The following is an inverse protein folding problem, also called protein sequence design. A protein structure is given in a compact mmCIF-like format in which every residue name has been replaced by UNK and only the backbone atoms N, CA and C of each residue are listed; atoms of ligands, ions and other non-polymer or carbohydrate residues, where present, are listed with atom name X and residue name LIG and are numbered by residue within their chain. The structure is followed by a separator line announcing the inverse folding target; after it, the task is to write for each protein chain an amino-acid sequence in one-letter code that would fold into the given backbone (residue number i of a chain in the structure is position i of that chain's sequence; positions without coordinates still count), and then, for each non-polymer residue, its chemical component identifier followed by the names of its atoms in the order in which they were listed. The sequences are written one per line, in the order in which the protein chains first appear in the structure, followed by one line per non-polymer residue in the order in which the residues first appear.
data_IF_821173286057
#
_entry.id   IF_821173286057
#
_cell.length_a   1.000
_cell.length_b   1.000
_cell.length_c   1.000
_cell.angle_alpha   90.00
_cell.angle_beta   90.00
_cell.angle_gamma   90.00
#
_symmetry.space_group_name_H-M   'P 1'
#
loop_
_entity.id
_entity.type
_entity.pdbx_description
1 polymer ?
#
# COMPACT_ATOMS: atom_id res chain seq x y z
N UNK A 1 22.90 -2.26 30.89
CA UNK A 1 22.25 -2.49 29.91
C UNK A 1 20.54 -3.10 30.27
N UNK A 2 19.83 -1.78 30.14
CA UNK A 2 18.01 -2.36 30.62
C UNK A 2 18.18 -3.24 29.19
N UNK A 3 17.46 -4.49 29.49
CA UNK A 3 16.97 -5.42 28.85
C UNK A 3 15.37 -5.13 29.04
N UNK A 4 14.41 -4.49 28.15
CA UNK A 4 13.47 -4.43 27.90
C UNK A 4 12.61 -6.03 27.50
N UNK A 5 12.04 -6.47 28.52
CA UNK A 5 11.29 -7.37 28.11
C UNK A 5 10.43 -7.27 27.53
N UNK A 6 9.97 -8.29 26.24
CA UNK A 6 8.92 -7.63 25.41
C UNK A 6 8.25 -9.08 25.21
N UNK A 7 6.00 -8.89 25.13
CA UNK A 7 5.43 -10.05 25.18
C UNK A 7 4.68 -9.62 24.03
N UNK A 8 4.82 -11.12 22.84
CA UNK A 8 3.86 -10.71 21.79
C UNK A 8 2.88 -11.14 21.80
N UNK A 9 1.46 -10.67 21.16
CA UNK A 9 0.08 -10.73 21.58
C UNK A 9 -0.06 -10.36 20.32
N UNK A 10 -0.95 -11.50 19.35
CA UNK A 10 -1.94 -11.01 18.71
C UNK A 10 -3.17 -10.55 18.65
N UNK A 11 -3.55 -9.13 17.96
CA UNK A 11 -4.62 -8.63 17.70
C UNK A 11 -5.53 -8.82 16.46
N UNK A 12 -7.04 -8.59 16.78
CA UNK A 12 -7.61 -8.47 15.92
C UNK A 12 -8.61 -6.87 16.10
N UNK A 13 -8.33 -6.56 14.52
CA UNK A 13 -9.37 -5.12 14.46
C UNK A 13 -9.97 -5.08 13.43
N UNK A 14 -11.36 -5.17 13.43
CA UNK A 14 -12.23 -4.91 12.52
C UNK A 14 -13.21 -3.50 12.52
N UNK A 15 -13.22 -2.34 11.40
CA UNK A 15 -14.30 -1.89 11.20
C UNK A 15 -14.52 -1.10 9.93
N UNK A 16 -15.57 0.05 9.92
CA UNK A 16 -16.12 0.48 8.71
C UNK A 16 -15.11 1.43 8.60
N UNK A 17 -15.45 1.85 6.99
CA UNK A 17 -14.66 2.74 6.40
C UNK A 17 -15.59 4.00 6.54
N UNK A 18 -15.13 5.04 7.51
CA UNK A 18 -16.29 6.27 7.22
C UNK A 18 -15.83 7.27 6.39
N UNK A 19 -14.43 7.79 6.25
CA UNK A 19 -14.19 9.13 5.56
C UNK A 19 -12.95 8.17 4.35
N UNK A 20 -12.14 7.63 4.78
CA UNK A 20 -10.97 6.63 4.43
C UNK A 20 -10.19 6.01 5.28
N UNK A 21 -9.38 4.96 4.28
CA UNK A 21 -9.08 3.87 4.98
C UNK A 21 -8.37 4.21 6.64
N UNK A 22 -7.15 5.06 6.31
CA UNK A 22 -6.30 5.71 7.29
C UNK A 22 -6.67 6.05 8.72
N UNK A 23 -7.62 7.15 8.17
CA UNK A 23 -8.35 7.62 9.44
C UNK A 23 -9.21 6.70 10.67
N UNK A 24 -10.02 5.65 9.59
CA UNK A 24 -10.69 5.15 9.78
C UNK A 24 -9.80 3.72 11.50
N UNK A 25 -8.81 3.39 10.20
CA UNK A 25 -7.76 2.45 10.88
C UNK A 25 -7.35 3.08 12.00
N UNK A 26 -6.75 4.05 12.59
CA UNK A 26 -6.24 5.48 13.31
C UNK A 26 -7.52 4.99 14.37
N UNK A 27 -9.07 5.77 14.73
CA UNK A 27 -9.18 5.51 14.99
C UNK A 27 -9.89 4.46 15.78
N UNK A 28 -9.57 3.66 15.30
CA UNK A 28 -9.79 2.00 15.57
C UNK A 28 -8.42 1.24 16.35
N UNK A 29 -7.78 2.50 16.54
CA UNK A 29 -6.61 1.67 17.31
C UNK A 29 -5.43 1.23 16.84
N UNK A 30 -4.94 0.85 15.25
CA UNK A 30 -4.27 0.23 14.85
C UNK A 30 -2.86 1.34 14.47
N UNK A 31 -1.94 0.42 14.80
CA UNK A 31 -0.41 1.64 14.46
C UNK A 31 -0.45 2.02 13.03
N UNK A 32 0.04 3.12 13.03
CA UNK A 32 0.37 3.51 11.49
C UNK A 32 1.33 2.84 10.58
N UNK A 33 2.10 2.33 11.35
CA UNK A 33 3.00 1.26 10.28
C UNK A 33 2.24 0.16 9.80
N UNK A 34 1.66 -0.27 10.20
CA UNK A 34 0.89 -1.49 10.32
C UNK A 34 -0.49 -1.12 9.06
N UNK A 35 -0.95 0.10 9.44
CA UNK A 35 -1.90 0.62 7.64
C UNK A 35 -1.63 0.65 6.49
N UNK A 36 0.05 1.27 6.94
CA UNK A 36 0.96 1.19 5.72
C UNK A 36 1.11 -0.17 5.06
N UNK A 37 1.50 -1.08 5.47
CA UNK A 37 1.66 -2.38 5.41
C UNK A 37 -0.03 -3.09 4.73
N UNK A 38 -0.72 -2.61 5.96
CA UNK A 38 -2.20 -2.80 4.88
C UNK A 38 -2.82 -2.47 3.44
N UNK A 39 -2.26 -1.02 3.32
CA UNK A 39 -2.41 -0.68 2.51
C UNK A 39 -1.29 -1.01 1.43
N UNK A 40 -0.09 -1.02 1.64
CA UNK A 40 0.48 -2.27 0.58
C UNK A 40 0.33 -3.65 -0.04
N UNK A 41 -0.43 -4.16 0.88
CA UNK A 41 -0.22 -5.50 0.30
C UNK A 41 -1.71 -5.45 -0.21
N UNK A 42 -2.97 -4.27 0.24
CA UNK A 42 -4.37 -4.18 -0.95
C UNK A 42 -3.87 -3.73 -2.10
N UNK A 43 -2.58 -2.77 -2.46
CA UNK A 43 -2.60 -1.92 -3.37
C UNK A 43 -2.44 -2.44 -5.10
N UNK A 44 -2.38 -4.42 -4.61
CA UNK A 44 -1.85 -4.40 -6.06
C UNK A 44 -3.55 -4.98 -6.36
N UNK A 45 -4.20 -4.84 -5.79
CA UNK A 45 -6.15 -5.44 -5.98
C UNK A 45 -6.61 -4.29 -5.88
N UNK A 46 -6.43 -2.82 -4.91
CA UNK A 46 -7.77 -1.65 -4.86
C UNK A 46 -6.93 -0.51 -4.92
N UNK A 47 -7.61 -0.17 -5.67
CA UNK A 47 -7.40 1.29 -6.31
C UNK A 47 -8.06 2.24 -4.85
N UNK A 48 -7.07 2.48 -3.93
CA UNK A 48 -7.72 3.29 -2.43
C UNK A 48 -8.48 4.79 -2.88
N UNK A 49 -7.74 5.32 -4.30
CA UNK A 49 -8.38 6.52 -4.63
C UNK A 49 -9.85 6.01 -5.04
N UNK A 50 -10.12 5.58 -5.90
CA UNK A 50 -11.61 5.06 -6.31
C UNK A 50 -12.40 4.30 -6.35
N UNK A 51 -11.71 3.34 -5.53
CA UNK A 51 -12.85 1.51 -5.33
C UNK A 51 -13.10 1.95 -3.69
N UNK A 52 -12.48 2.67 -2.89
CA UNK A 52 -13.08 2.89 -1.27
C UNK A 52 -14.09 3.80 -1.19
N UNK A 53 -15.77 3.37 -0.79
CA UNK A 53 -16.60 3.55 -0.60
C UNK A 53 -16.97 3.96 0.83
N UNK A 54 -17.82 4.74 1.55
CA UNK A 54 -18.20 4.75 2.88
C UNK A 54 -19.38 3.19 2.76
N UNK A 55 -19.17 2.79 4.37
CA UNK A 55 -19.08 1.44 4.90
C UNK A 55 -18.83 0.18 3.89
N UNK A 56 -17.71 0.15 2.99
CA UNK A 56 -16.63 -0.88 3.23
C UNK A 56 -16.36 -0.79 4.19
N UNK A 57 -15.33 -1.91 4.64
CA UNK A 57 -15.08 -2.43 5.82
C UNK A 57 -13.54 -3.17 5.47
N UNK A 58 -12.98 -3.05 6.98
CA UNK A 58 -11.44 -3.69 6.53
C UNK A 58 -11.47 -4.69 8.44
N UNK A 59 -10.98 -5.75 8.26
CA UNK A 59 -10.19 -6.48 9.50
C UNK A 59 -8.85 -6.85 9.15
N UNK A 60 -7.99 -6.40 10.32
CA UNK A 60 -6.59 -6.78 10.36
C UNK A 60 -5.96 -7.59 11.41
N UNK A 61 -5.66 -9.17 11.29
CA UNK A 61 -4.94 -9.81 12.69
C UNK A 61 -3.77 -9.58 11.99
N UNK A 62 -2.79 -8.97 13.52
CA UNK A 62 -1.62 -8.36 13.48
C UNK A 62 -0.55 -8.54 15.15
N UNK A 63 0.41 -9.00 14.62
CA UNK A 63 1.17 -8.86 15.91
C UNK A 63 1.72 -7.54 17.01
N UNK A 64 1.53 -7.40 18.20
CA UNK A 64 1.74 -6.20 18.93
C UNK A 64 2.93 -6.91 19.98
N UNK A 65 4.06 -6.07 20.27
CA UNK A 65 5.16 -6.31 21.49
C UNK A 65 4.73 -5.26 22.32
N UNK A 66 4.19 -5.91 23.48
CA UNK A 66 3.74 -5.00 24.57
C UNK A 66 4.79 -5.16 25.76
N UNK A 67 5.39 -4.18 26.70
CA UNK A 67 6.42 -4.10 27.30
C UNK A 67 5.11 -4.84 28.87
N UNK A 68 5.92 -4.93 30.32
CA UNK A 68 5.18 -4.93 31.51
C UNK A 68 4.42 -4.17 32.17
N UNK A 69 3.65 -2.78 31.37
CA UNK A 69 2.99 -1.98 31.64
C UNK A 69 1.86 -2.25 30.83
N UNK A 70 2.03 -3.07 29.52
CA UNK A 70 0.60 -3.49 28.75
C UNK A 70 1.16 -2.39 27.85
N UNK A 71 2.23 -1.48 27.27
CA UNK A 71 2.10 0.17 26.76
C UNK A 71 2.64 -1.25 25.11
N UNK A 72 2.30 -0.67 24.11
CA UNK A 72 2.57 -1.16 22.99
C UNK A 72 4.33 -0.15 22.78
N UNK A 73 5.20 -1.34 22.50
CA UNK A 73 6.42 -0.80 22.28
C UNK A 73 7.02 -1.38 20.81
N UNK A 74 6.56 -2.13 20.00
CA UNK A 74 6.64 -2.56 18.28
C UNK A 74 5.17 -3.21 18.51
N UNK A 75 5.57 -3.08 17.17
CA UNK A 75 4.44 -4.54 15.93
C UNK A 75 5.15 -4.94 15.37
N UNK A 76 4.65 -6.33 14.91
CA UNK A 76 5.02 -7.46 13.96
C UNK A 76 4.28 -7.19 12.96
N UNK A 77 4.33 -8.60 11.98
CA UNK A 77 3.69 -8.57 11.22
C UNK A 77 2.25 -9.00 10.74
N UNK A 78 1.41 -8.52 10.30
CA UNK A 78 0.16 -8.93 9.49
C UNK A 78 0.10 -10.33 9.10
N UNK A 79 -0.98 -10.91 9.91
CA UNK A 79 -0.79 -12.32 9.81
C UNK A 79 -2.10 -13.06 8.80
N UNK A 80 -3.51 -12.10 9.13
CA UNK A 80 -3.99 -12.09 8.43
C UNK A 80 -5.12 -10.31 7.88
N UNK A 81 -5.52 -10.67 6.95
CA UNK A 81 -5.93 -9.25 6.86
C UNK A 81 -7.38 -9.13 5.52
N UNK A 82 -8.15 -8.67 5.97
CA UNK A 82 -9.43 -8.70 4.79
C UNK A 82 -10.00 -7.54 4.47
N UNK A 83 -10.54 -6.82 3.40
CA UNK A 83 -11.56 -5.97 3.13
C UNK A 83 -12.20 -6.24 2.33
N UNK A 84 -13.54 -5.53 2.31
CA UNK A 84 -15.27 -5.47 1.34
C UNK A 84 -14.66 -4.07 1.15
N UNK A 85 -14.46 -4.33 -0.37
CA UNK A 85 -14.28 -3.24 -1.53
C UNK A 85 -15.43 -3.47 -2.61
N UNK A 86 -15.79 -2.67 -3.51
CA UNK A 86 -16.70 -3.09 -4.84
C UNK A 86 -17.74 -3.99 -4.86
N UNK A 87 -18.18 -4.64 -3.39
CA UNK A 87 -19.38 -5.35 -3.63
C UNK A 87 -18.58 -6.80 -3.22
N UNK A 88 -17.29 -6.69 -2.84
CA UNK A 88 -16.16 -8.26 -3.21
C UNK A 88 -15.47 -8.49 -1.67
N UNK A 89 -15.56 -9.44 -1.05
CA UNK A 89 -14.61 -9.52 -0.16
C UNK A 89 -13.52 -9.74 -0.11
N UNK A 90 -12.05 -9.87 0.07
CA UNK A 90 -10.62 -9.81 -0.53
C UNK A 90 -10.21 -10.06 1.09
N UNK A 91 -9.66 -11.55 1.07
CA UNK A 91 -8.75 -11.99 1.96
C UNK A 91 -7.64 -12.22 1.41
N UNK A 92 -6.34 -11.81 2.56
CA UNK A 92 -4.94 -12.17 2.11
C UNK A 92 -4.13 -12.98 3.48
N UNK A 93 -3.79 -14.07 3.33
CA UNK A 93 -2.85 -14.69 4.32
C UNK A 93 -1.61 -14.74 4.38
N UNK A 94 -1.37 -14.14 5.18
CA UNK A 94 0.26 -14.41 5.48
C UNK A 94 1.30 -15.71 5.26
N UNK A 95 2.07 -16.15 4.59
CA UNK A 95 2.37 -17.70 4.41
C UNK A 95 3.87 -17.12 4.61
N UNK A 96 4.82 -18.08 5.36
CA UNK A 96 6.11 -18.39 4.79
C UNK A 96 6.35 -19.65 4.13
N UNK A 97 6.99 -19.69 2.76
CA UNK A 97 7.12 -21.00 2.20
C UNK A 97 8.53 -20.55 1.67
N UNK A 98 9.69 -21.83 2.19
CA UNK A 98 11.25 -21.62 2.01
C UNK A 98 11.93 -20.13 2.08
N UNK A 99 11.23 -19.77 3.17
CA UNK A 99 11.89 -18.29 3.94
C UNK A 99 11.25 -16.96 3.34
N UNK A 100 10.58 -17.33 2.10
CA UNK A 100 10.12 -16.51 1.50
C UNK A 100 8.63 -16.35 2.53
N UNK A 101 8.29 -14.94 3.18
CA UNK A 101 7.43 -14.49 3.75
C UNK A 101 6.48 -13.72 2.70
N UNK A 102 5.44 -14.03 2.17
CA UNK A 102 4.23 -13.80 1.32
C UNK A 102 3.10 -13.51 1.66
N UNK A 103 1.90 -12.55 0.79
CA UNK A 103 0.76 -12.45 1.07
C UNK A 103 -0.22 -13.03 0.32
N UNK A 104 -0.91 -14.28 0.37
CA UNK A 104 -1.47 -14.85 -0.45
C UNK A 104 -3.29 -14.80 -0.55
N UNK A 105 -3.91 -14.86 -1.50
CA UNK A 105 -5.03 -15.24 -1.64
C UNK A 105 -5.98 -16.67 -1.25
N UNK A 106 -6.73 -16.49 -0.96
CA UNK A 106 -7.86 -17.54 -0.35
C UNK A 106 -7.54 -18.98 -1.81
N UNK A 107 -6.82 -18.80 -2.57
CA UNK A 107 -6.94 -19.98 -3.92
C UNK A 107 -5.16 -19.89 -4.00
N UNK A 108 -4.42 -19.64 -2.80
CA UNK A 108 -3.35 -19.69 -3.27
C UNK A 108 -1.97 -18.84 -3.80
N UNK A 109 -2.88 -17.63 -4.28
CA UNK A 109 -2.41 -16.91 -5.80
C UNK A 109 -1.36 -15.92 -4.83
N UNK A 110 0.05 -15.46 -5.18
CA UNK A 110 0.53 -14.41 -4.29
C UNK A 110 0.62 -13.59 -4.82
N UNK A 111 0.08 -12.35 -4.02
CA UNK A 111 -0.50 -10.82 -4.20
C UNK A 111 0.82 -10.07 -5.18
N UNK A 112 2.45 -10.51 -4.76
CA UNK A 112 3.26 -9.94 -5.68
C UNK A 112 3.60 -10.18 -6.59
N UNK A 113 2.73 -10.76 -7.54
CA UNK A 113 3.01 -10.92 -8.79
C UNK A 113 2.29 -9.67 -9.44
N UNK A 114 1.45 -8.88 -8.97
CA UNK A 114 1.02 -8.06 -9.92
C UNK A 114 1.76 -6.60 -9.42
N UNK A 115 1.41 -5.19 -10.35
CA UNK A 115 1.72 -3.98 -9.85
C UNK A 115 1.04 -3.28 -9.10
N UNK A 116 1.47 -2.35 -7.76
CA UNK A 116 0.68 -1.99 -7.35
C UNK A 116 -0.06 -0.86 -7.94
N UNK A 117 -1.38 -0.38 -8.06
CA UNK A 117 -1.96 0.47 -8.64
C UNK A 117 -1.65 1.84 -8.22
N UNK A 118 -1.67 2.62 -7.41
CA UNK A 118 -1.73 3.43 -5.93
C UNK A 118 -0.45 3.17 -5.49
N UNK A 119 0.81 3.84 -5.98
CA UNK A 119 2.05 3.47 -5.43
C UNK A 119 2.25 4.80 -4.45
N UNK A 120 1.35 5.89 -3.90
CA UNK A 120 1.62 6.62 -2.97
C UNK A 120 0.12 7.08 -2.18
N UNK A 121 0.32 6.79 -0.76
CA UNK A 121 -0.70 6.84 0.09
C UNK A 121 -1.15 8.49 0.18
N UNK A 122 -2.83 8.53 0.41
CA UNK A 122 -3.71 9.77 0.31
C UNK A 122 -3.14 10.83 -0.70
N UNK A 123 -1.99 10.35 -1.35
CA UNK A 123 -2.24 11.01 -2.76
C UNK A 123 -3.72 11.39 -3.75
N UNK A 124 -3.76 12.16 -4.51
CA UNK A 124 -4.92 12.45 -5.18
C UNK A 124 -4.45 12.47 -6.62
N UNK A 125 -5.48 11.10 -7.55
CA UNK A 125 -5.13 11.46 -8.57
C UNK A 125 -5.43 12.52 -9.57
N UNK A 126 -4.16 13.44 -9.87
CA UNK A 126 -4.23 14.65 -10.84
C UNK A 126 -4.80 15.03 -12.22
N UNK A 127 -3.54 13.37 -12.67
CA UNK A 127 -3.91 13.10 -14.18
C UNK A 127 -4.04 11.72 -14.50
N UNK A 128 -4.97 11.32 -14.89
CA UNK A 128 -5.32 9.86 -15.73
C UNK A 128 -4.37 9.96 -17.20
N UNK A 129 -3.98 8.71 -17.52
CA UNK A 129 -3.18 8.12 -18.13
C UNK A 129 -4.11 7.93 -19.84
N UNK A 130 -3.78 9.14 -20.95
CA UNK A 130 -4.58 8.72 -22.38
C UNK A 130 -3.96 10.43 -23.16
N UNK A 131 -5.16 10.31 -24.06
CA UNK A 131 -5.03 12.05 -25.03
C UNK A 131 -5.38 12.70 -23.88
N UNK A 132 -4.69 13.48 -23.74
CA UNK A 132 -5.22 15.05 -22.91
C UNK A 132 -4.56 16.19 -23.84
N UNK A 133 -5.34 17.42 -23.72
CA UNK A 133 -4.82 18.64 -23.70
C UNK A 133 -3.68 19.02 -22.90
N UNK A 134 -2.62 19.22 -23.17
CA UNK A 134 -1.55 19.88 -22.30
C UNK A 134 -1.79 20.67 -22.00
N UNK A 135 -1.75 21.26 -20.60
CA UNK A 135 -1.70 22.06 -19.73
C UNK A 135 -0.87 23.51 -20.31
N UNK A 136 0.17 23.36 -20.71
CA UNK A 136 1.48 24.52 -20.95
C UNK A 136 0.97 24.72 -22.91
N UNK A 137 0.80 23.72 -23.71
CA UNK A 137 1.21 23.94 -24.59
C UNK A 137 -0.25 23.92 -25.66
N UNK A 138 -1.51 23.36 -24.91
CA UNK A 138 -2.75 23.87 -25.77
C UNK A 138 -2.78 22.83 -26.63
N UNK A 139 -2.37 22.07 -26.86
CA UNK A 139 -2.52 21.20 -27.92
C UNK A 139 -2.69 19.52 -27.28
N UNK A 140 -3.74 18.76 -28.01
CA UNK A 140 -3.94 17.37 -27.75
C UNK A 140 -2.60 16.19 -27.50
N UNK A 141 -2.39 15.69 -26.62
CA UNK A 141 -0.78 15.05 -26.50
C UNK A 141 -1.42 13.94 -25.56
N UNK A 142 -0.70 12.25 -26.26
CA UNK A 142 -0.51 11.63 -25.21
C UNK A 142 0.62 11.46 -23.69
N UNK A 143 -0.31 11.47 -22.94
CA UNK A 143 0.14 11.62 -21.50
C UNK A 143 0.08 9.99 -21.36
N UNK A 144 1.38 9.44 -21.32
CA UNK A 144 1.93 7.91 -21.03
C UNK A 144 2.18 6.99 -19.44
N UNK A 145 1.56 8.45 -18.74
CA UNK A 145 1.94 8.17 -17.23
C UNK A 145 0.49 8.30 -16.60
N UNK A 146 0.48 8.10 -15.18
CA UNK A 146 -0.76 8.81 -14.11
C UNK A 146 0.04 9.17 -12.92
N UNK A 147 -0.37 11.17 -13.48
CA UNK A 147 -0.22 11.96 -12.05
C UNK A 147 -0.82 11.40 -10.74
N UNK A 148 -0.06 11.40 -9.84
CA UNK A 148 -0.83 11.45 -8.74
C UNK A 148 -0.13 12.86 -7.45
N UNK A 149 -1.03 13.43 -6.74
CA UNK A 149 -0.89 15.00 -6.15
C UNK A 149 -1.09 14.48 -4.94
N UNK A 150 0.36 15.01 -4.09
CA UNK A 150 0.26 14.58 -2.48
C UNK A 150 1.34 15.79 -1.83
N UNK A 151 0.97 15.93 -0.71
CA UNK A 151 2.01 16.79 0.30
C UNK A 151 3.36 16.62 -0.08
N UNK A 152 4.13 17.66 0.05
CA UNK A 152 5.76 17.22 -0.24
C UNK A 152 6.23 16.07 1.13
N UNK A 153 7.44 15.46 0.52
CA UNK A 153 7.50 14.90 1.65
C UNK A 153 6.75 13.55 2.11
N UNK A 154 5.37 12.84 1.09
CA UNK A 154 4.83 12.07 0.93
C UNK A 154 6.09 10.77 0.67
N UNK A 155 6.08 9.39 1.16
CA UNK A 155 6.81 8.64 0.61
C UNK A 155 6.05 7.91 -0.95
N UNK A 156 6.69 7.85 -1.62
CA UNK A 156 6.62 7.10 -3.13
C UNK A 156 7.03 5.71 -3.17
N UNK A 157 6.49 5.02 -3.16
CA UNK A 157 6.44 3.05 -2.28
C UNK A 157 6.75 2.60 -4.49
N UNK A 158 7.63 1.63 -4.12
CA UNK A 158 7.96 0.97 -5.92
C UNK A 158 6.61 -0.17 -5.95
N UNK A 159 6.06 0.34 -7.12
CA UNK A 159 5.27 -0.61 -7.48
C UNK A 159 4.91 -2.13 -7.26
N UNK A 160 6.36 -2.91 -7.01
CA UNK A 160 6.35 -4.20 -7.12
C UNK A 160 7.94 -4.28 -7.08
N UNK A 161 8.04 -6.03 -6.34
CA UNK A 161 9.67 -6.11 -6.68
C UNK A 161 10.36 -5.81 -7.84
N UNK A 162 11.59 -5.86 -7.77
CA UNK A 162 12.47 -5.04 -9.05
C UNK A 162 13.86 -4.75 -9.09
N UNK A 163 14.14 -4.49 -9.58
CA UNK A 163 15.98 -3.83 -9.93
C UNK A 163 15.48 -2.74 -10.22
N UNK A 164 16.50 -1.54 -9.69
CA UNK A 164 16.39 -0.70 -10.01
C UNK A 164 17.17 -0.03 -11.29
N UNK A 165 17.10 -0.06 -12.32
CA UNK A 165 17.81 0.70 -13.76
C UNK A 165 18.32 1.78 -13.76
N UNK A 166 17.86 2.96 -13.25
CA UNK A 166 17.44 4.41 -13.23
C UNK A 166 17.32 5.10 -11.84
N UNK A 167 18.10 5.98 -11.39
CA UNK A 167 17.96 6.87 -10.72
C UNK A 167 18.74 8.19 -10.39
N UNK A 168 18.01 9.11 -10.72
CA UNK A 168 18.57 10.26 -11.66
C UNK A 168 18.03 11.44 -11.98
N UNK A 169 18.43 12.71 -12.10
CA UNK A 169 17.47 13.83 -13.00
C UNK A 169 17.17 13.39 -14.36
N UNK A 170 16.18 13.21 -14.99
CA UNK A 170 15.74 13.16 -16.14
C UNK A 170 15.00 14.03 -16.76
N UNK A 171 15.64 15.44 -16.70
CA UNK A 171 15.25 16.20 -17.26
C UNK A 171 13.90 16.96 -17.53
N UNK A 172 12.81 17.18 -17.88
CA UNK A 172 11.56 17.90 -17.79
C UNK A 172 11.02 16.90 -16.66
N UNK A 173 10.96 15.85 -16.76
CA UNK A 173 10.71 14.83 -16.06
C UNK A 173 10.91 14.71 -14.28
N UNK A 174 11.92 16.06 -13.91
CA UNK A 174 12.48 15.75 -12.80
C UNK A 174 13.18 15.01 -12.45
N UNK A 175 13.43 14.63 -10.66
CA UNK A 175 13.82 13.33 -10.33
C UNK A 175 13.27 11.80 -10.49
N UNK A 176 13.84 11.27 -10.86
CA UNK A 176 12.80 9.80 -11.87
C UNK A 176 13.94 8.73 -10.84
N UNK A 177 12.82 7.17 -10.59
CA UNK A 177 13.48 6.16 -10.20
C UNK A 177 12.77 5.59 -11.19
N UNK A 178 13.50 4.47 -12.09
CA UNK A 178 12.48 3.44 -13.02
C UNK A 178 13.10 2.36 -12.36
N UNK A 179 12.24 1.36 -12.47
CA UNK A 179 12.01 0.20 -11.75
C UNK A 179 12.42 -0.95 -13.08
N UNK A 180 13.17 -1.94 -13.36
CA UNK A 180 12.76 -3.21 -13.78
C UNK A 180 12.03 -4.49 -13.07
N UNK A 181 10.92 -4.78 -13.08
CA UNK A 181 9.94 -5.71 -12.03
C UNK A 181 10.21 -6.92 -13.19
N UNK A 182 10.29 -7.26 -14.18
CA UNK A 182 10.53 -8.19 -15.04
C UNK A 182 10.50 -8.38 -16.47
N UNK A 183 10.63 -9.55 -16.94
CA UNK A 183 10.74 -9.67 -18.98
C UNK A 183 9.84 -8.51 -19.55
N UNK A 184 8.79 -7.76 -18.42
CA UNK A 184 7.42 -7.56 -19.58
C UNK A 184 7.09 -6.04 -18.64
N UNK A 185 7.81 -5.65 -17.75
CA UNK A 185 7.03 -4.49 -16.62
C UNK A 185 7.86 -4.17 -16.24
N UNK A 186 8.06 -2.71 -16.62
CA UNK A 186 8.90 -1.73 -16.00
C UNK A 186 8.26 -0.16 -15.59
N UNK A 187 8.47 0.45 -14.34
CA UNK A 187 7.87 1.18 -14.13
C UNK A 187 8.72 3.01 -14.07
N UNK A 188 8.51 3.98 -13.78
CA UNK A 188 9.21 5.19 -13.77
C UNK A 188 8.38 6.25 -13.18
#
# INVERSE_FOLDING_TARGET
ENILQLYKKEVVVKNIIKNNLYSSAVESGVEPNIIVEFARIFGFEVDFQRDIRKEDWFEILYEKFLDDNNKVRDTGKIIYASMYVNGEEINLYNFNYKNDEEYYDIKGKSITKSLMKTPINGARLSSSFGMRKHPILGYNKMHRGTDFAAPSGTPIMASGSGTITIARWCGGGGNCIKIKHNSTYETI
#
